data_IF_222676963566
#
_entry.id   IF_222676963566
#
_cell.length_a   1.000
_cell.length_b   1.000
_cell.length_c   1.000
_cell.angle_alpha   90.00
_cell.angle_beta   90.00
_cell.angle_gamma   90.00
#
_symmetry.space_group_name_H-M   'P 1'
#
loop_
_entity.id
_entity.type
_entity.pdbx_description
1 polymer ?
#
# COMPACT_ATOMS: atom_id res chain seq x y z
N UNK A 1 19.74 26.97 29.22
CA UNK A 1 20.23 26.34 28.16
C UNK A 1 21.27 25.08 28.40
N UNK A 2 21.02 24.00 28.92
CA UNK A 2 22.06 22.83 29.56
C UNK A 2 22.61 22.43 28.37
N UNK A 3 23.57 22.53 28.04
CA UNK A 3 25.05 22.17 26.70
C UNK A 3 24.84 20.87 26.89
N UNK A 4 23.81 19.95 26.22
CA UNK A 4 23.86 18.76 25.98
C UNK A 4 25.54 18.15 25.91
N UNK A 5 26.47 18.31 26.46
CA UNK A 5 27.91 17.83 26.33
C UNK A 5 28.17 16.49 25.59
N UNK A 6 27.85 16.18 24.87
CA UNK A 6 27.92 14.88 24.40
C UNK A 6 29.26 14.29 24.66
N UNK A 7 28.87 13.15 25.31
CA UNK A 7 29.80 12.19 26.09
C UNK A 7 31.20 11.98 24.88
N UNK A 8 31.07 11.74 23.54
CA UNK A 8 31.86 11.89 22.35
C UNK A 8 32.91 13.02 22.37
N UNK A 9 32.52 14.21 22.42
CA UNK A 9 33.01 15.36 22.65
C UNK A 9 34.15 15.17 23.88
N UNK A 10 33.63 15.09 24.96
CA UNK A 10 34.86 14.79 25.95
C UNK A 10 36.32 13.95 25.79
N UNK A 11 35.29 12.98 25.21
CA UNK A 11 36.27 11.79 25.17
C UNK A 11 37.28 12.45 23.68
N UNK A 12 36.83 13.23 23.24
CA UNK A 12 37.91 13.44 21.72
C UNK A 12 39.10 14.75 22.46
N UNK A 13 38.29 15.15 22.79
CA UNK A 13 38.97 16.51 24.11
C UNK A 13 39.73 16.28 24.68
N UNK A 14 40.03 14.47 25.92
CA UNK A 14 41.03 13.96 26.06
C UNK A 14 42.01 13.27 25.31
N UNK A 15 41.59 12.94 24.22
CA UNK A 15 42.09 12.49 22.87
C UNK A 15 43.64 13.19 22.42
N UNK A 16 42.80 14.36 21.92
CA UNK A 16 43.39 15.59 21.26
C UNK A 16 44.23 16.31 22.38
N UNK A 17 44.51 16.19 23.64
CA UNK A 17 44.79 16.78 25.13
C UNK A 17 46.13 15.56 25.27
N UNK A 18 45.76 14.63 25.11
CA UNK A 18 46.78 13.58 25.04
C UNK A 18 47.51 13.05 23.79
N UNK A 19 47.24 13.62 22.91
CA UNK A 19 48.56 13.58 21.52
C UNK A 19 48.86 14.73 21.73
N UNK A 20 48.39 16.18 21.71
CA UNK A 20 49.09 17.32 21.92
C UNK A 20 50.14 17.19 23.19
N UNK A 21 50.19 16.41 24.34
CA UNK A 21 51.13 16.31 25.37
C UNK A 21 52.20 15.36 24.66
N UNK A 22 51.62 14.08 23.91
CA UNK A 22 52.34 13.50 24.02
C UNK A 22 53.57 13.91 22.28
N UNK A 23 53.31 14.65 21.64
CA UNK A 23 53.52 15.26 20.34
C UNK A 23 54.77 16.60 21.01
N UNK A 24 54.48 17.08 21.84
CA UNK A 24 55.68 18.09 22.47
C UNK A 24 56.33 17.63 23.32
N UNK A 25 56.30 16.22 24.07
CA UNK A 25 57.08 15.27 24.68
C UNK A 25 58.22 14.46 24.00
N UNK A 26 57.54 14.27 22.46
CA UNK A 26 58.66 13.68 21.19
C UNK A 26 59.26 15.01 20.61
N UNK A 27 58.33 16.36 20.38
CA UNK A 27 59.30 17.86 19.48
C UNK A 27 60.53 17.79 20.44
N UNK A 28 60.46 17.72 21.78
CA UNK A 28 61.91 18.10 22.67
C UNK A 28 62.49 17.38 23.36
N UNK A 29 63.00 16.39 22.53
CA UNK A 29 63.78 15.23 22.98
C UNK A 29 64.76 15.68 24.20
N UNK A 30 65.20 17.17 23.30
CA UNK A 30 66.48 17.82 24.42
C UNK A 30 66.48 18.39 25.54
N UNK A 31 65.50 18.91 25.87
CA UNK A 31 65.14 20.44 26.76
C UNK A 31 64.11 19.47 27.78
N UNK A 32 63.30 18.59 27.13
CA UNK A 32 62.38 18.08 28.35
C UNK A 32 62.72 16.41 28.30
N UNK A 33 62.76 16.07 27.64
CA UNK A 33 63.07 14.84 28.02
C UNK A 33 64.05 14.18 28.89
N UNK A 34 65.07 14.90 28.68
CA UNK A 34 66.47 15.13 29.51
C UNK A 34 66.24 15.68 30.59
N UNK A 35 65.62 16.91 31.38
CA UNK A 35 65.74 17.30 32.82
C UNK A 35 64.28 16.19 33.46
N UNK A 36 63.28 15.13 32.62
CA UNK A 36 62.46 14.61 33.55
C UNK A 36 63.29 13.35 33.53
N UNK A 37 63.61 12.80 32.49
CA UNK A 37 64.76 11.44 33.12
C UNK A 37 65.60 11.69 33.84
N UNK A 38 66.17 12.71 34.14
CA UNK A 38 67.33 12.94 35.24
C UNK A 38 66.63 13.51 36.39
N UNK A 39 65.16 13.15 36.99
CA UNK A 39 64.28 13.88 37.82
C UNK A 39 63.82 12.21 38.16
N UNK A 40 63.10 11.50 37.66
CA UNK A 40 62.52 10.10 37.52
C UNK A 40 63.46 8.89 37.71
N UNK A 41 64.67 9.05 36.81
CA UNK A 41 65.10 7.73 36.60
C UNK A 41 64.91 7.49 35.26
N UNK A 42 65.92 6.42 34.07
CA UNK A 42 65.31 6.39 32.88
C UNK A 42 64.41 5.11 32.91
N UNK A 43 64.56 4.64 34.01
CA UNK A 43 63.23 3.16 33.54
C UNK A 43 61.86 3.89 34.28
N UNK A 44 61.67 4.29 34.92
CA UNK A 44 60.05 4.78 35.41
C UNK A 44 59.74 5.46 34.25
N UNK A 45 60.79 6.34 33.70
CA UNK A 45 60.16 7.61 32.41
C UNK A 45 59.89 6.87 31.17
N UNK A 46 60.59 5.91 31.11
CA UNK A 46 60.27 4.31 29.64
C UNK A 46 59.09 3.77 29.92
N UNK A 47 58.76 3.63 31.62
CA UNK A 47 57.75 3.07 32.00
C UNK A 47 56.09 3.82 31.60
N UNK A 48 56.56 4.72 31.76
CA UNK A 48 55.37 5.86 31.82
C UNK A 48 55.15 6.54 30.60
N UNK A 49 56.47 6.56 29.40
CA UNK A 49 56.07 6.39 28.53
C UNK A 49 55.20 5.86 27.73
N UNK A 50 55.12 4.33 27.89
CA UNK A 50 54.98 3.54 27.19
C UNK A 50 53.41 2.94 27.84
N UNK A 51 53.27 3.25 29.36
CA UNK A 51 51.39 3.13 29.12
C UNK A 51 50.83 4.71 28.84
N UNK A 52 51.03 5.92 28.77
CA UNK A 52 50.87 6.59 27.87
C UNK A 52 50.43 6.46 26.31
N UNK A 53 51.92 5.66 25.93
CA UNK A 53 51.36 5.26 24.30
C UNK A 53 49.86 4.48 24.48
N UNK A 54 50.23 3.23 25.18
CA UNK A 54 49.45 1.87 25.02
C UNK A 54 47.98 2.57 25.52
N UNK A 55 47.61 3.62 26.35
CA UNK A 55 46.66 3.72 26.73
C UNK A 55 45.78 4.88 26.03
N UNK A 56 46.88 5.89 24.75
CA UNK A 56 46.17 6.45 23.51
C UNK A 56 46.01 5.70 22.60
N UNK A 57 47.13 5.10 22.55
CA UNK A 57 46.66 3.71 20.94
C UNK A 57 45.67 2.78 21.52
N UNK A 58 45.60 2.50 22.76
CA UNK A 58 44.32 1.57 22.80
C UNK A 58 42.77 2.24 22.88
N UNK A 59 42.99 3.36 23.55
CA UNK A 59 41.24 4.29 23.68
C UNK A 59 40.87 4.69 22.30
N UNK A 60 42.50 5.07 21.52
CA UNK A 60 42.06 4.99 20.15
C UNK A 60 41.25 4.40 19.08
N UNK A 61 41.91 2.77 19.55
CA UNK A 61 41.23 2.20 18.83
C UNK A 61 39.83 1.52 19.50
N UNK A 62 39.92 1.60 20.71
CA UNK A 62 38.19 1.21 21.18
C UNK A 62 37.46 2.77 20.48
N UNK A 63 37.62 3.51 20.57
CA UNK A 63 36.71 4.85 20.12
C UNK A 63 36.71 4.44 19.21
N UNK A 64 37.74 4.21 17.91
CA UNK A 64 37.34 3.73 16.62
C UNK A 64 35.90 2.26 16.08
N UNK A 65 36.83 1.39 16.76
CA UNK A 65 35.48 0.19 16.97
C UNK A 65 34.56 0.45 17.46
N UNK A 66 34.13 1.54 18.60
CA UNK A 66 32.78 1.44 19.13
C UNK A 66 32.13 2.83 17.85
N UNK A 67 32.62 3.24 17.48
CA UNK A 67 32.25 4.15 16.22
C UNK A 67 31.66 3.27 15.28
N UNK A 68 32.50 2.33 14.91
CA UNK A 68 31.69 1.29 13.75
C UNK A 68 30.75 0.69 14.09
N UNK A 69 30.73 -0.09 15.34
CA UNK A 69 29.50 -0.68 15.82
C UNK A 69 28.90 -0.09 16.34
N UNK A 70 28.68 1.39 16.26
CA UNK A 70 27.64 2.29 16.71
C UNK A 70 26.79 2.47 14.90
N UNK A 71 27.67 3.01 13.98
CA UNK A 71 27.51 2.81 13.08
C UNK A 71 27.27 1.83 12.03
N UNK A 72 26.88 0.28 12.30
CA UNK A 72 26.70 -0.67 11.71
C UNK A 72 25.14 -0.87 12.75
N UNK A 73 25.04 -0.09 13.73
CA UNK A 73 23.73 -0.71 14.42
C UNK A 73 23.32 0.18 14.09
N UNK A 74 23.49 1.46 13.51
CA UNK A 74 22.85 2.37 13.13
C UNK A 74 21.92 2.22 11.76
N UNK A 75 22.48 1.72 11.13
CA UNK A 75 22.47 0.72 9.49
C UNK A 75 21.90 -0.13 9.63
N UNK A 76 21.52 -1.00 10.83
CA UNK A 76 20.71 -2.51 10.62
C UNK A 76 19.60 -2.10 11.37
N UNK A 77 19.52 -0.72 12.71
CA UNK A 77 18.03 -0.40 12.66
C UNK A 77 17.06 0.46 11.68
N UNK A 78 18.13 1.03 10.46
CA UNK A 78 17.64 1.87 9.47
C UNK A 78 16.85 0.58 8.50
N UNK A 79 17.84 -0.55 8.07
CA UNK A 79 17.37 -1.60 8.08
C UNK A 79 15.83 -2.28 8.29
N UNK A 80 15.69 -2.50 9.52
CA UNK A 80 14.90 -3.54 10.12
C UNK A 80 13.27 -2.22 9.76
N UNK A 81 13.78 -0.86 10.15
CA UNK A 81 12.67 -0.06 10.07
C UNK A 81 11.93 0.30 8.87
N UNK A 82 13.03 0.06 7.43
CA UNK A 82 12.63 0.06 6.59
C UNK A 82 11.90 -1.04 5.62
N UNK A 83 11.90 -2.28 6.29
CA UNK A 83 11.75 -3.56 6.33
C UNK A 83 10.04 -3.44 6.68
N UNK A 84 9.93 -3.02 8.26
CA UNK A 84 8.79 -2.84 8.86
C UNK A 84 7.87 -2.25 8.23
N UNK A 85 8.04 -1.09 7.47
CA UNK A 85 7.21 -0.33 6.46
C UNK A 85 7.02 -0.53 5.77
N UNK A 86 7.37 -1.50 4.81
CA UNK A 86 7.81 -2.47 3.61
C UNK A 86 6.30 -3.42 3.62
N UNK A 87 6.60 -4.33 4.60
CA UNK A 87 5.49 -4.98 5.42
C UNK A 87 4.17 -4.84 6.22
N UNK A 88 4.44 -3.71 6.51
CA UNK A 88 2.83 -3.02 6.85
C UNK A 88 2.21 -2.34 5.41
N UNK A 89 2.88 -1.86 4.71
CA UNK A 89 2.56 -1.28 3.54
C UNK A 89 1.84 -2.44 2.41
N UNK A 90 2.75 -3.64 2.64
CA UNK A 90 2.59 -5.00 1.69
C UNK A 90 1.28 -5.68 2.52
N UNK A 91 1.00 -5.69 3.29
CA UNK A 91 -0.64 -6.36 4.47
C UNK A 91 -1.52 -5.12 4.12
N UNK A 92 -1.21 -4.15 4.22
CA UNK A 92 -2.24 -2.86 3.60
C UNK A 92 -2.99 -3.11 2.43
N UNK A 93 -1.89 -3.35 0.94
CA UNK A 93 -2.57 -3.54 0.00
C UNK A 93 -3.18 -4.97 -0.04
N UNK A 94 -2.74 -5.83 0.54
CA UNK A 94 -3.56 -7.46 0.42
C UNK A 94 -4.86 -6.99 1.43
N UNK A 95 -4.88 -6.08 2.41
CA UNK A 95 -6.28 -5.96 3.28
C UNK A 95 -6.89 -5.54 2.12
N UNK A 96 -6.77 -4.53 1.22
CA UNK A 96 -7.45 -3.80 0.70
C UNK A 96 -8.06 -5.21 -0.46
N UNK A 97 -7.27 -5.52 -1.22
CA UNK A 97 -7.56 -6.32 -2.70
C UNK A 97 -8.42 -7.46 -1.67
N UNK A 98 -7.93 -7.68 0.13
CA UNK A 98 -9.14 -8.85 0.22
C UNK A 98 -10.27 -8.28 0.54
N UNK A 99 -10.44 -7.17 0.86
CA UNK A 99 -11.79 -6.48 0.68
C UNK A 99 -12.46 -6.25 -0.65
N UNK A 100 -11.82 -6.02 -1.73
CA UNK A 100 -12.37 -6.01 -2.93
C UNK A 100 -12.86 -7.02 -3.42
N UNK A 101 -11.79 -7.89 -3.43
CA UNK A 101 -12.41 -9.61 -3.41
C UNK A 101 -13.68 -9.74 -2.84
N UNK A 102 -14.21 -9.42 -1.53
CA UNK A 102 -14.85 -9.73 -0.87
C UNK A 102 -16.38 -9.04 -1.55
N UNK A 103 -16.17 -7.88 -1.44
CA UNK A 103 -17.24 -7.35 -2.20
C UNK A 103 -17.49 -7.83 -3.67
N UNK A 104 -16.60 -7.95 -4.51
CA UNK A 104 -16.89 -8.52 -6.01
C UNK A 104 -17.70 -10.23 -5.52
N UNK A 105 -17.85 -10.77 -4.54
CA UNK A 105 -17.98 -11.78 -4.78
C UNK A 105 -19.88 -11.91 -4.02
N UNK A 106 -19.75 -11.02 -3.15
CA UNK A 106 -21.08 -10.37 -2.57
C UNK A 106 -21.77 -10.04 -3.80
N UNK A 107 -21.85 -8.93 -4.56
CA UNK A 107 -22.28 -8.31 -5.57
C UNK A 107 -22.47 -9.63 -6.70
N UNK A 108 -21.61 -10.46 -7.00
CA UNK A 108 -21.31 -11.96 -8.04
C UNK A 108 -22.70 -12.93 -7.11
N UNK A 109 -22.37 -13.00 -6.12
CA UNK A 109 -23.52 -13.86 -5.10
C UNK A 109 -25.39 -13.31 -5.29
N UNK A 110 -25.06 -12.34 -4.91
CA UNK A 110 -26.61 -11.66 -4.76
C UNK A 110 -26.84 -11.69 -6.32
N UNK A 111 -26.65 -10.92 -7.29
CA UNK A 111 -26.76 -11.73 -8.80
C UNK A 111 -27.42 -12.88 -9.35
N UNK A 112 -26.51 -13.62 -8.59
CA UNK A 112 -26.86 -15.19 -9.23
C UNK A 112 -28.10 -15.59 -8.04
N UNK A 113 -27.98 -15.52 -7.00
CA UNK A 113 -28.78 -15.89 -6.14
C UNK A 113 -30.43 -15.19 -6.68
N UNK A 114 -30.34 -14.22 -6.80
CA UNK A 114 -31.83 -13.27 -7.48
C UNK A 114 -31.51 -13.86 -8.56
N UNK A 115 -31.31 -14.26 -10.13
CA UNK A 115 -31.16 -14.79 -10.75
C UNK A 115 -31.97 -16.16 -10.98
N UNK A 116 -31.73 -17.38 -9.75
CA UNK A 116 -31.88 -18.53 -9.69
C UNK A 116 -33.50 -18.28 -8.99
N UNK A 117 -33.74 -17.51 -8.39
CA UNK A 117 -35.13 -17.15 -7.93
C UNK A 117 -35.86 -16.53 -8.74
N UNK A 118 -35.42 -15.99 -9.52
CA UNK A 118 -36.53 -15.78 -10.84
C UNK A 118 -37.42 -16.05 -11.70
N UNK A 119 -39.21 -15.59 -11.39
CA UNK A 119 -39.92 -16.32 -12.07
C UNK A 119 -39.92 -16.15 -13.59
N UNK A 120 -40.06 -16.97 -14.36
CA UNK A 120 -39.43 -16.15 -15.53
C UNK A 120 -41.16 -16.66 -16.99
N UNK A 121 -42.14 -16.94 -16.01
CA UNK A 121 -43.33 -17.46 -16.29
C UNK A 121 -43.89 -16.49 -17.64
N UNK A 122 -43.59 -15.27 -17.19
CA UNK A 122 -43.98 -13.97 -18.26
C UNK A 122 -42.42 -13.56 -18.19
N UNK A 123 -41.69 -13.62 -20.03
CA UNK A 123 -40.16 -13.52 -19.88
C UNK A 123 -40.20 -11.94 -19.81
N UNK A 124 -41.50 -10.89 -20.71
CA UNK A 124 -40.95 -9.80 -20.18
C UNK A 124 -41.18 -9.20 -18.55
N UNK A 125 -42.11 -9.76 -18.03
CA UNK A 125 -42.21 -8.84 -16.61
C UNK A 125 -41.78 -10.02 -15.77
N UNK A 126 -39.96 -10.21 -15.05
CA UNK A 126 -39.96 -11.71 -14.79
C UNK A 126 -40.63 -10.86 -13.54
N UNK A 127 -40.82 -12.27 -12.36
CA UNK A 127 -40.91 -11.80 -10.62
C UNK A 127 -39.91 -12.43 -10.08
N UNK A 128 -40.41 -12.12 -9.07
CA UNK A 128 -39.43 -12.45 -7.86
C UNK A 128 -40.15 -12.54 -6.31
N UNK A 129 -39.73 -13.64 -5.42
CA UNK A 129 -40.32 -13.22 -4.05
C UNK A 129 -39.58 -12.08 -3.24
N UNK A 130 -40.46 -11.57 -2.59
CA UNK A 130 -40.08 -10.02 -2.12
C UNK A 130 -39.34 -10.57 -0.92
N UNK A 131 -38.95 -11.39 0.16
CA UNK A 131 -37.73 -11.72 0.47
C UNK A 131 -36.63 -11.86 0.42
N UNK A 132 -36.82 -12.29 -0.23
CA UNK A 132 -35.32 -12.78 -1.80
C UNK A 132 -35.22 -11.95 -1.92
N UNK A 133 -35.66 -10.51 -2.54
CA UNK A 133 -35.17 -9.90 -3.00
C UNK A 133 -34.69 -8.62 -2.26
N UNK A 134 -35.51 -8.23 -1.52
CA UNK A 134 -35.10 -7.40 -0.27
C UNK A 134 -33.94 -7.61 0.43
N UNK A 135 -33.60 -9.06 0.98
CA UNK A 135 -32.28 -9.17 1.28
C UNK A 135 -31.19 -9.29 0.31
N UNK A 136 -31.61 -9.48 -0.66
CA UNK A 136 -30.42 -9.46 -1.86
C UNK A 136 -30.04 -8.41 -2.07
N UNK A 137 -31.21 -7.07 -1.97
CA UNK A 137 -30.23 -5.72 -2.42
C UNK A 137 -29.88 -4.79 -1.29
N UNK A 138 -30.10 -5.48 0.31
CA UNK A 138 -29.01 -5.17 1.10
C UNK A 138 -27.91 -5.75 1.18
N UNK A 139 -27.27 -7.05 0.41
CA UNK A 139 -26.31 -7.67 0.31
C UNK A 139 -25.58 -6.59 -0.39
N UNK A 140 -26.26 -6.34 -1.68
CA UNK A 140 -25.64 -5.15 -2.57
C UNK A 140 -25.10 -4.12 -2.52
N UNK A 141 -26.10 -2.92 -1.24
CA UNK A 141 -25.79 -2.17 -0.47
C UNK A 141 -24.88 -2.09 0.34
N UNK A 142 -24.38 -3.14 0.73
CA UNK A 142 -23.67 -3.75 1.53
C UNK A 142 -22.24 -3.54 0.86
N UNK A 143 -22.07 -4.64 -0.11
CA UNK A 143 -21.12 -4.39 -1.36
C UNK A 143 -20.96 -3.17 -1.76
N UNK A 144 -21.18 -2.21 -2.31
CA UNK A 144 -21.88 -1.39 -3.06
C UNK A 144 -21.00 -0.35 -1.83
N UNK A 145 -21.54 -0.20 -0.47
CA UNK A 145 -20.33 1.40 0.40
C UNK A 145 -19.28 0.46 0.31
N UNK A 146 -18.67 -0.92 0.93
CA UNK A 146 -17.43 -1.54 0.88
C UNK A 146 -16.29 -1.26 -0.51
N UNK A 147 -17.20 -0.72 -1.47
CA UNK A 147 -16.22 -0.16 -2.66
C UNK A 147 -16.07 1.14 -2.16
N UNK A 148 -17.00 1.94 -2.30
CA UNK A 148 -16.99 2.98 -2.04
C UNK A 148 -15.75 3.50 -0.95
N UNK A 149 -15.88 2.65 0.23
CA UNK A 149 -14.85 3.15 1.16
C UNK A 149 -13.27 2.57 0.87
N UNK A 150 -13.44 1.18 -0.24
CA UNK A 150 -12.11 1.05 -0.82
C UNK A 150 -11.51 2.13 -1.72
N UNK A 151 -12.53 2.70 -2.63
CA UNK A 151 -12.59 3.81 -3.08
C UNK A 151 -11.64 4.84 -2.30
N UNK A 152 -12.47 5.72 -1.06
CA UNK A 152 -12.36 6.84 -0.29
C UNK A 152 -10.69 6.52 0.03
N UNK A 153 -10.23 4.99 0.67
CA UNK A 153 -9.02 4.54 0.94
C UNK A 153 -8.30 5.01 0.15
N UNK A 154 -8.41 4.30 -1.36
CA UNK A 154 -6.96 4.30 -2.05
C UNK A 154 -6.82 5.92 -2.63
N UNK A 155 -7.67 6.81 -2.71
CA UNK A 155 -8.27 8.48 -3.24
C UNK A 155 -6.94 9.26 -1.73
N UNK A 156 -6.85 8.60 -0.66
CA UNK A 156 -6.45 9.29 0.79
C UNK A 156 -5.13 9.11 0.88
N UNK A 157 -4.59 7.57 0.73
CA UNK A 157 -3.39 6.88 1.00
C UNK A 157 -2.40 6.59 -0.24
N UNK A 158 -1.90 8.07 -0.25
CA UNK A 158 -0.42 8.40 -0.97
C UNK A 158 0.66 7.75 -0.45
N UNK A 159 0.45 7.20 0.78
CA UNK A 159 1.78 6.71 0.99
C UNK A 159 1.80 4.97 1.21
N UNK A 160 0.44 4.77 -0.07
CA UNK A 160 0.65 2.89 -0.55
C UNK A 160 0.57 3.01 -1.94
N UNK A 161 -0.32 3.89 -2.51
CA UNK A 161 0.04 3.93 -4.09
C UNK A 161 0.18 5.20 -4.45
N UNK A 162 1.18 5.15 -5.58
CA UNK A 162 1.34 5.93 -6.76
C UNK A 162 0.37 6.91 -7.25
N UNK A 163 0.13 7.87 -7.42
CA UNK A 163 -0.39 9.12 -8.14
C UNK A 163 -0.89 8.65 -9.65
N UNK A 164 0.07 7.90 -10.10
CA UNK A 164 0.11 7.55 -11.53
C UNK A 164 -0.98 6.07 -11.44
N UNK A 165 -1.36 5.49 -10.50
CA UNK A 165 -1.62 4.14 -10.22
C UNK A 165 -3.05 4.05 -9.96
N UNK A 166 -2.98 5.05 -8.79
CA UNK A 166 -4.21 5.47 -8.12
C UNK A 166 -5.40 6.08 -9.51
N UNK A 167 -4.81 6.81 -10.23
CA UNK A 167 -6.04 7.32 -11.05
C UNK A 167 -6.48 6.18 -11.87
N UNK A 168 -6.22 4.88 -11.77
CA UNK A 168 -6.78 3.93 -13.04
C UNK A 168 -7.48 3.32 -12.05
N UNK A 169 -7.22 2.93 -10.35
CA UNK A 169 -7.89 1.90 -10.10
C UNK A 169 -9.14 2.72 -9.25
N UNK A 170 -9.33 3.83 -8.95
CA UNK A 170 -10.16 5.17 -8.72
C UNK A 170 -11.59 5.02 -9.76
N UNK A 171 -10.65 5.47 -10.91
CA UNK A 171 -11.81 5.37 -12.18
C UNK A 171 -12.71 3.66 -12.44
N UNK A 172 -12.17 2.73 -12.58
CA UNK A 172 -12.86 1.56 -12.52
C UNK A 172 -13.52 1.38 -10.78
N UNK A 173 -13.13 1.56 -9.84
CA UNK A 173 -14.15 1.92 -8.30
C UNK A 173 -15.43 2.41 -8.71
N UNK A 174 -14.63 3.96 -9.12
CA UNK A 174 -16.01 4.63 -9.35
C UNK A 174 -16.89 4.22 -10.15
N UNK A 175 -16.46 3.58 -11.33
CA UNK A 175 -17.14 2.99 -12.38
C UNK A 175 -18.20 1.79 -11.93
N UNK A 176 -18.30 0.89 -10.91
CA UNK A 176 -18.58 -0.43 -10.62
C UNK A 176 -19.27 0.32 -9.03
N UNK A 177 -18.91 1.39 -8.29
CA UNK A 177 -19.71 1.85 -7.48
C UNK A 177 -21.49 2.40 -7.89
N UNK A 178 -21.22 3.21 -9.00
CA UNK A 178 -22.12 4.03 -9.79
C UNK A 178 -23.01 3.08 -10.46
N UNK A 179 -22.38 1.76 -10.94
CA UNK A 179 -23.45 0.45 -11.38
C UNK A 179 -24.57 0.51 -10.36
N UNK A 180 -23.56 0.13 -9.69
CA UNK A 180 -24.58 -0.92 -8.27
C UNK A 180 -25.47 0.06 -7.37
N UNK A 181 -24.88 1.53 -7.45
CA UNK A 181 -26.33 2.46 -6.71
C UNK A 181 -27.09 3.12 -7.87
N UNK A 182 -26.89 3.10 -9.16
CA UNK A 182 -28.09 2.67 -9.69
C UNK A 182 -28.92 1.42 -10.00
N UNK A 183 -28.31 0.42 -10.07
CA UNK A 183 -29.34 -0.76 -9.19
C UNK A 183 -30.36 -0.58 -8.24
N UNK A 184 -29.36 -0.76 -7.20
CA UNK A 184 -30.00 -0.11 -6.21
C UNK A 184 -31.12 1.44 -5.68
N UNK A 185 -30.54 2.21 -6.58
CA UNK A 185 -31.54 3.55 -6.83
C UNK A 185 -33.09 3.22 -7.59
N UNK A 186 -32.94 1.98 -8.67
CA UNK A 186 -33.88 1.48 -9.08
C UNK A 186 -35.17 0.91 -8.54
N UNK A 187 -34.36 0.17 -7.11
CA UNK A 187 -35.50 -0.22 -6.01
C UNK A 187 -35.79 0.39 -5.07
N UNK A 188 -34.92 1.66 -4.56
CA UNK A 188 -35.59 2.79 -3.69
C UNK A 188 -36.20 3.71 -4.29
N UNK A 189 -36.33 3.74 -5.54
CA UNK A 189 -36.79 4.90 -6.02
C UNK A 189 -38.42 4.13 -6.05
N UNK A 190 -39.39 2.51 -5.89
CA UNK A 190 -40.37 2.06 -6.36
C UNK A 190 -40.23 2.10 -7.67
N UNK A 191 -38.79 1.86 -8.54
CA UNK A 191 -39.36 1.60 -10.23
C UNK A 191 -39.77 0.25 -10.07
N UNK A 192 -39.45 -1.01 -9.62
CA UNK A 192 -39.92 -1.93 -9.80
C UNK A 192 -41.65 -2.29 -8.65
N UNK A 193 -42.42 -2.80 -9.61
CA UNK A 193 -43.70 -3.07 -9.32
C UNK A 193 -44.18 -3.71 -8.09
N UNK A 194 -44.51 -3.48 -6.67
CA UNK A 194 -44.53 -4.02 -5.54
C UNK A 194 -46.02 -5.01 -5.91
N UNK A 195 -46.16 -6.29 -5.65
CA UNK A 195 -47.28 -7.02 -5.31
C UNK A 195 -47.31 -7.53 -4.42
N UNK A 196 -48.87 -8.27 -4.15
CA UNK A 196 -48.70 -8.64 -2.70
C UNK A 196 -47.21 -9.66 -1.93
N UNK A 197 -46.96 -10.94 -2.85
CA UNK A 197 -45.75 -11.06 -2.07
C UNK A 197 -44.35 -10.74 -3.27
N UNK A 198 -44.40 -10.26 -4.02
CA UNK A 198 -43.38 -10.51 -5.10
C UNK A 198 -43.07 -8.92 -5.75
N UNK A 199 -42.15 -9.23 -6.66
CA UNK A 199 -41.63 -7.80 -6.89
C UNK A 199 -41.43 -8.09 -8.79
N UNK A 200 -42.08 -7.47 -9.48
CA UNK A 200 -42.69 -7.51 -11.16
C UNK A 200 -41.12 -6.35 -11.68
N UNK A 201 -40.38 -7.10 -12.02
CA UNK A 201 -39.38 -6.42 -12.77
C UNK A 201 -39.62 -6.14 -14.42
N UNK A 202 -39.62 -4.53 -14.78
CA UNK A 202 -40.00 -4.03 -16.04
C UNK A 202 -38.60 -3.60 -16.53
N UNK A 203 -38.27 -3.76 -18.14
CA UNK A 203 -37.01 -3.12 -18.38
C UNK A 203 -36.89 -1.95 -18.50
N UNK A 204 -38.34 -1.02 -18.39
CA UNK A 204 -38.23 0.11 -19.09
C UNK A 204 -38.50 0.65 -17.66
N UNK A 205 -38.96 0.53 -16.89
CA UNK A 205 -39.18 1.11 -15.35
C UNK A 205 -37.41 1.41 -14.68
N UNK A 206 -37.58 -0.14 -14.40
CA UNK A 206 -35.96 -0.10 -14.13
C UNK A 206 -35.03 -1.14 -14.48
N UNK A 207 -34.36 0.14 -15.68
CA UNK A 207 -33.49 -0.51 -16.69
C UNK A 207 -32.42 -1.21 -15.97
N UNK A 208 -31.57 -0.83 -15.10
CA UNK A 208 -30.48 -1.32 -14.61
C UNK A 208 -30.46 -2.36 -13.53
N UNK A 209 -31.43 -2.45 -12.63
CA UNK A 209 -31.96 -3.77 -12.04
C UNK A 209 -32.41 -4.80 -13.02
N UNK A 210 -33.05 -4.28 -14.56
CA UNK A 210 -33.21 -5.36 -15.11
C UNK A 210 -32.04 -6.13 -15.58
N UNK A 211 -31.43 -5.11 -16.34
CA UNK A 211 -29.48 -5.14 -16.44
C UNK A 211 -28.56 -5.81 -15.83
N UNK A 212 -28.76 -5.82 -14.26
CA UNK A 212 -28.46 -6.95 -13.31
C UNK A 212 -28.80 -7.50 -13.38
N UNK A 213 -29.62 -8.46 -13.50
CA UNK A 213 -30.26 -9.79 -13.01
C UNK A 213 -30.64 -10.31 -14.47
N UNK A 214 -30.77 -10.05 -15.69
CA UNK A 214 -31.20 -10.19 -17.37
C UNK A 214 -29.97 -10.56 -18.08
N UNK A 215 -29.81 -11.26 -18.77
CA UNK A 215 -28.60 -11.26 -20.07
C UNK A 215 -29.01 -9.86 -20.35
N UNK A 216 -28.07 -9.40 -20.22
CA UNK A 216 -27.96 -7.41 -21.52
C UNK A 216 -27.89 -7.79 -22.57
N UNK A 217 -29.41 -7.35 -23.62
CA UNK A 217 -28.39 -7.08 -24.79
C UNK A 217 -27.59 -6.12 -24.76
N UNK A 218 -26.17 -6.25 -24.67
CA UNK A 218 -25.16 -5.42 -24.45
C UNK A 218 -24.75 -5.44 -26.40
N UNK A 219 -24.77 -4.28 -26.74
CA UNK A 219 -24.87 -3.64 -27.99
C UNK A 219 -23.22 -4.36 -28.66
N UNK A 220 -22.98 -4.27 -29.61
CA UNK A 220 -21.67 -5.16 -29.97
C UNK A 220 -20.80 -4.02 -29.85
N UNK A 221 -21.29 -2.65 -29.91
CA UNK A 221 -19.79 -1.80 -29.74
C UNK A 221 -19.26 -1.66 -28.28
N UNK A 222 -20.81 -2.09 -27.04
CA UNK A 222 -19.94 -2.34 -25.71
C UNK A 222 -19.60 -3.46 -25.47
N UNK A 223 -19.88 -4.98 -26.38
CA UNK A 223 -19.03 -5.90 -26.27
C UNK A 223 -17.31 -5.70 -26.73
N UNK A 224 -17.59 -4.93 -27.72
CA UNK A 224 -16.01 -4.78 -28.43
C UNK A 224 -15.09 -4.14 -27.02
N UNK A 225 -15.67 -3.12 -26.60
CA UNK A 225 -15.05 -1.96 -25.45
C UNK A 225 -15.04 -3.11 -23.71
N UNK A 226 -15.92 -3.54 -23.86
CA UNK A 226 -15.52 -4.66 -22.47
C UNK A 226 -14.68 -5.39 -22.89
N UNK A 227 -14.65 -6.00 -23.96
CA UNK A 227 -13.31 -6.71 -24.66
C UNK A 227 -12.06 -6.25 -24.49
N UNK A 228 -11.86 -4.80 -25.24
CA UNK A 228 -10.76 -3.82 -24.89
C UNK A 228 -10.35 -3.81 -22.89
N UNK A 229 -11.40 -3.47 -22.59
CA UNK A 229 -11.00 -3.11 -20.67
C UNK A 229 -10.80 -4.92 -20.39
N UNK A 230 -11.18 -5.64 -20.80
CA UNK A 230 -10.43 -7.22 -20.26
C UNK A 230 -9.36 -7.41 -20.72
N UNK A 231 -8.73 -7.55 -21.87
CA UNK A 231 -7.56 -7.59 -22.52
C UNK A 231 -6.75 -6.66 -21.61
N UNK A 232 -5.51 -8.10 -20.97
CA UNK A 232 -4.26 -7.54 -20.17
C UNK A 232 -3.12 -6.81 -21.22
N UNK A 233 -3.34 -6.91 -22.06
CA UNK A 233 -1.99 -6.49 -23.14
C UNK A 233 -2.58 -5.17 -23.40
N UNK A 234 -3.49 -4.47 -22.94
CA UNK A 234 -3.88 -3.01 -23.92
C UNK A 234 -3.26 -2.16 -22.60
N UNK A 235 -2.99 -1.12 -22.90
CA UNK A 235 -2.28 0.41 -22.44
C UNK A 235 -3.44 0.59 -21.54
N UNK A 236 -3.06 1.69 -20.20
CA UNK A 236 -4.25 1.95 -19.23
C UNK A 236 -4.71 3.67 -20.28
N UNK A 237 -4.03 4.11 -20.97
CA UNK A 237 -5.01 5.31 -22.09
C UNK A 237 -5.51 4.64 -22.61
N UNK A 238 -5.61 3.40 -23.24
CA UNK A 238 -6.95 2.76 -24.12
C UNK A 238 -7.95 2.27 -23.20
N UNK A 239 -7.55 1.85 -22.27
CA UNK A 239 -8.65 1.10 -21.04
C UNK A 239 -9.26 2.23 -20.45
N UNK A 240 -8.81 3.66 -20.36
CA UNK A 240 -9.29 4.57 -19.73
C UNK A 240 -10.43 5.63 -21.07
N UNK A 241 -9.88 5.63 -22.43
CA UNK A 241 -10.59 6.10 -23.51
C UNK A 241 -12.20 5.23 -24.09
N UNK A 242 -11.96 3.76 -23.56
CA UNK A 242 -12.98 2.70 -23.82
C UNK A 242 -14.13 3.28 -22.50
N UNK A 243 -13.88 3.24 -21.38
CA UNK A 243 -14.04 3.56 -20.16
C UNK A 243 -15.41 4.74 -20.48
N UNK A 244 -14.47 6.32 -20.79
CA UNK A 244 -15.43 7.10 -20.83
C UNK A 244 -16.22 6.63 -22.04
N UNK A 245 -15.90 6.10 -23.16
CA UNK A 245 -16.89 5.58 -24.37
C UNK A 245 -18.29 5.30 -23.54
N UNK A 246 -17.74 3.79 -22.72
CA UNK A 246 -19.04 3.10 -22.23
C UNK A 246 -19.98 4.20 -20.95
N UNK A 247 -18.93 4.89 -20.46
CA UNK A 247 -19.80 5.75 -19.79
C UNK A 247 -20.82 6.77 -20.28
N UNK A 248 -20.54 7.06 -21.16
CA UNK A 248 -20.91 8.34 -22.00
C UNK A 248 -22.58 7.58 -22.95
N UNK A 249 -22.85 6.75 -22.54
CA UNK A 249 -23.91 5.64 -23.21
C UNK A 249 -24.87 5.32 -21.35
N UNK A 250 -24.75 4.44 -20.88
CA UNK A 250 -25.32 3.78 -19.83
C UNK A 250 -24.25 3.29 -19.37
N UNK A 251 -24.47 2.61 -17.77
CA UNK A 251 -23.80 1.93 -17.04
C UNK A 251 -23.77 0.37 -17.05
N UNK A 252 -23.41 -0.40 -17.30
CA UNK A 252 -23.28 -1.76 -17.89
C UNK A 252 -22.77 -2.95 -17.04
N UNK A 253 -23.76 -3.93 -16.28
CA UNK A 253 -23.15 -4.60 -15.12
C UNK A 253 -22.02 -5.70 -15.50
N UNK A 254 -21.97 -5.96 -16.59
CA UNK A 254 -20.65 -6.35 -17.15
C UNK A 254 -19.23 -5.89 -17.23
N UNK A 255 -19.46 -4.96 -17.39
CA UNK A 255 -18.50 -3.71 -17.44
C UNK A 255 -18.06 -3.30 -15.70
N UNK A 256 -18.88 -3.07 -15.23
CA UNK A 256 -18.84 -2.87 -13.51
C UNK A 256 -17.92 -4.26 -12.97
N UNK A 257 -18.26 -5.65 -13.12
CA UNK A 257 -17.71 -6.78 -12.71
C UNK A 257 -16.34 -6.43 -13.28
N UNK A 258 -16.07 -6.65 -14.88
CA UNK A 258 -14.49 -6.46 -15.03
C UNK A 258 -13.96 -5.09 -14.57
N UNK A 259 -14.12 -3.97 -14.30
CA UNK A 259 -13.80 -2.93 -13.59
C UNK A 259 -13.07 -3.38 -12.43
N UNK A 260 -14.06 -4.27 -11.66
CA UNK A 260 -13.43 -4.46 -10.15
C UNK A 260 -12.48 -5.40 -10.28
N UNK A 261 -13.02 -6.54 -11.40
CA UNK A 261 -11.37 -7.41 -11.54
C UNK A 261 -10.22 -6.71 -12.20
N UNK A 262 -10.65 -5.86 -12.59
CA UNK A 262 -9.52 -5.17 -13.34
C UNK A 262 -8.77 -4.44 -12.09
N UNK A 263 -9.19 -3.53 -11.07
CA UNK A 263 -8.54 -2.90 -9.92
C UNK A 263 -7.84 -3.97 -9.12
N UNK A 264 -8.42 -4.83 -9.02
CA UNK A 264 -8.30 -5.94 -7.77
C UNK A 264 -7.06 -6.78 -8.49
N UNK A 265 -6.84 -6.90 -9.92
CA UNK A 265 -5.21 -7.08 -9.99
C UNK A 265 -4.32 -5.96 -10.46
N UNK A 266 -5.10 -5.04 -10.52
CA UNK A 266 -3.71 -4.12 -10.29
C UNK A 266 -3.12 -3.61 -8.74
N UNK A 267 -3.89 -4.36 -7.88
CA UNK A 267 -3.80 -4.03 -6.29
C UNK A 267 -2.82 -5.29 -6.14
N UNK A 268 -2.92 -6.05 -6.93
CA UNK A 268 -1.69 -7.04 -7.09
C UNK A 268 -0.38 -7.06 -8.01
N UNK A 269 -0.63 -6.69 -8.69
CA UNK A 269 0.78 -6.23 -9.41
C UNK A 269 1.67 -5.37 -8.50
N UNK A 270 1.03 -4.37 -7.52
CA UNK A 270 1.54 -3.34 -6.32
C UNK A 270 2.13 -4.50 -5.83
N UNK A 271 1.32 -5.22 -5.13
CA UNK A 271 1.96 -6.10 -4.14
C UNK A 271 2.98 -6.86 -4.39
N UNK A 272 3.29 -7.36 -5.87
CA UNK A 272 4.41 -8.31 -6.53
C UNK A 272 5.45 -7.56 -6.78
N UNK A 273 4.91 -6.09 -7.28
CA UNK A 273 6.11 -4.90 -7.48
C UNK A 273 6.90 -4.74 -5.95
N UNK A 274 6.26 -4.91 -4.59
CA UNK A 274 7.11 -4.58 -3.59
C UNK A 274 7.66 -5.75 -2.95
N UNK A 275 6.77 -7.47 -3.29
CA UNK A 275 7.54 -8.45 -3.17
C UNK A 275 9.06 -8.56 -3.72
N UNK A 276 8.93 -7.92 -5.02
CA UNK A 276 10.33 -8.11 -6.26
C UNK A 276 11.52 -7.23 -5.66
N UNK A 277 11.11 -5.83 -4.51
CA UNK A 277 11.90 -5.21 -4.33
C UNK A 277 12.72 -5.91 -2.52
N UNK A 278 12.13 -6.85 -2.16
CA UNK A 278 12.76 -7.41 -1.22
C UNK A 278 13.75 -8.78 -1.21
N UNK A 279 13.23 -8.99 -2.59
CA UNK A 279 14.23 -10.18 -3.17
C UNK A 279 15.46 -9.30 -3.68
N UNK A 280 15.77 -8.31 -4.42
CA UNK A 280 16.75 -7.95 -5.23
C UNK A 280 17.43 -7.22 -3.67
N UNK A 281 16.73 -6.82 -2.75
CA UNK A 281 18.00 -6.44 -1.37
C UNK A 281 18.20 -7.53 -0.46
N UNK A 282 18.13 -8.52 -0.50
CA UNK A 282 18.54 -9.49 -0.12
C UNK A 282 19.49 -10.17 -0.96
N UNK A 283 19.52 -10.07 -1.83
CA UNK A 283 20.80 -10.37 -2.83
C UNK A 283 21.79 -9.71 -3.28
N UNK A 284 21.64 -8.13 -2.88
CA UNK A 284 22.64 -7.39 -2.68
C UNK A 284 23.60 -7.01 -1.44
#
# INVERSE_FOLDING_TARGET
MLFKISSRNIILTIFVMALSLTAVFLSDKTAFGGKIASFLGPEPFKLTLQFLLITVLGGALSAFLMARKEEEARDDTKRKDNQARRDTRIANLQALDGKLAEAHRHMKSSKRRLRSRLDRTDPKRPTIAKSDFEECMDQLLTAQIAVEEIQDLIATRRDLIKKSDMGLIDEFLQYAARYSHNVFEDFEKGRVKREADRFLLDEVAAPNLYDFLMKSSESELIATQRDIIKDKHRTYEDRRAVLAIVEGQRLFGKVALECMRLASSELKHLIDAELAQDERSTLG
#
